data_IF_863233748031
#
_entry.id   IF_863233748031
#
_cell.length_a   1.000
_cell.length_b   1.000
_cell.length_c   1.000
_cell.angle_alpha   90.00
_cell.angle_beta   90.00
_cell.angle_gamma   90.00
#
_symmetry.space_group_name_H-M   'P 1'
#
loop_
_entity.id
_entity.type
_entity.pdbx_description
1 polymer ?
#
# COMPACT_ATOMS: atom_id res chain seq x y z
N UNK A 1 -12.30 10.94 79.73
CA UNK A 1 -13.29 10.16 78.81
C UNK A 1 -12.96 11.53 78.00
N UNK A 2 -12.70 10.78 76.99
CA UNK A 2 -13.07 12.12 75.73
C UNK A 2 -12.78 10.93 73.94
N UNK A 3 -13.94 10.82 72.96
CA UNK A 3 -13.58 9.49 72.19
C UNK A 3 -13.22 10.19 71.12
N UNK A 4 -13.05 9.47 70.32
CA UNK A 4 -12.43 9.83 68.79
C UNK A 4 -13.12 9.63 68.09
N UNK A 5 -13.05 11.02 67.23
CA UNK A 5 -13.86 11.22 65.76
C UNK A 5 -12.83 11.61 64.77
N UNK A 6 -12.39 10.96 64.24
CA UNK A 6 -11.71 11.14 62.77
C UNK A 6 -11.47 10.05 62.19
N UNK A 7 -12.89 9.72 60.95
CA UNK A 7 -12.57 8.50 60.15
C UNK A 7 -13.65 8.71 59.19
N UNK A 8 -14.29 9.97 58.67
CA UNK A 8 -14.90 10.33 57.38
C UNK A 8 -14.08 10.93 56.17
N UNK A 9 -13.34 10.90 56.32
CA UNK A 9 -12.25 12.13 55.38
C UNK A 9 -11.41 11.33 54.17
N UNK A 10 -11.41 10.48 54.30
CA UNK A 10 -10.22 9.07 53.16
C UNK A 10 -10.80 8.61 52.20
N UNK A 11 -12.52 8.54 52.46
CA UNK A 11 -13.06 7.62 51.01
C UNK A 11 -13.38 8.29 49.65
N UNK A 12 -13.22 9.62 49.86
CA UNK A 12 -14.51 10.63 48.88
C UNK A 12 -13.14 10.65 47.99
N UNK A 13 -11.84 11.40 48.13
CA UNK A 13 -10.78 11.43 47.16
C UNK A 13 -10.31 10.39 46.66
N UNK A 14 -10.63 8.81 47.04
CA UNK A 14 -9.71 7.91 46.53
C UNK A 14 -10.68 7.52 45.30
N UNK A 15 -12.13 7.39 45.43
CA UNK A 15 -13.05 7.18 44.48
C UNK A 15 -12.80 8.24 43.08
N UNK A 16 -12.82 10.19 43.53
CA UNK A 16 -12.38 10.58 42.14
C UNK A 16 -10.94 10.60 41.55
N UNK A 17 -9.86 9.73 42.13
CA UNK A 17 -8.74 9.47 41.77
C UNK A 17 -9.24 8.41 40.72
N UNK A 18 -9.72 7.30 41.18
CA UNK A 18 -9.92 5.92 39.93
C UNK A 18 -10.94 6.77 38.45
N UNK A 19 -11.97 7.68 38.81
CA UNK A 19 -12.72 8.09 37.92
C UNK A 19 -11.63 8.82 36.42
N UNK A 20 -10.45 9.78 36.94
CA UNK A 20 -9.66 10.62 36.21
C UNK A 20 -9.01 10.21 35.18
N UNK A 21 -8.46 8.68 36.40
CA UNK A 21 -7.76 7.54 35.81
C UNK A 21 -8.64 6.88 34.50
N UNK A 22 -9.22 6.24 34.95
CA UNK A 22 -10.16 5.52 33.80
C UNK A 22 -10.40 6.30 32.67
N UNK A 23 -10.76 7.72 32.86
CA UNK A 23 -11.20 8.99 31.56
C UNK A 23 -9.67 9.16 31.01
N UNK A 24 -8.57 9.20 31.44
CA UNK A 24 -7.35 9.39 31.02
C UNK A 24 -6.82 8.05 29.32
N UNK A 25 -7.31 6.72 30.32
CA UNK A 25 -6.76 5.40 29.46
C UNK A 25 -7.99 5.09 28.39
N UNK A 26 -9.13 5.78 28.74
CA UNK A 26 -10.12 5.64 27.61
C UNK A 26 -10.30 6.59 26.48
N UNK A 27 -9.50 7.87 26.80
CA UNK A 27 -9.40 9.29 25.94
C UNK A 27 -7.51 8.67 24.95
N UNK A 28 -6.87 8.15 25.88
CA UNK A 28 -5.65 7.74 24.95
C UNK A 28 -5.79 6.33 23.93
N UNK A 29 -6.84 5.52 24.55
CA UNK A 29 -7.35 4.20 23.47
C UNK A 29 -7.70 5.15 22.30
N UNK A 30 -8.83 5.99 21.98
CA UNK A 30 -9.62 6.20 21.51
C UNK A 30 -8.41 7.25 20.34
N UNK A 31 -7.71 8.11 21.39
CA UNK A 31 -6.86 9.10 20.69
C UNK A 31 -5.46 8.32 19.76
N UNK A 32 -5.07 6.67 20.22
CA UNK A 32 -4.49 6.15 19.63
C UNK A 32 -5.27 5.42 18.60
N UNK A 33 -6.03 5.01 18.55
CA UNK A 33 -6.57 4.02 17.58
C UNK A 33 -6.69 4.71 16.27
N UNK A 34 -7.49 6.42 16.66
CA UNK A 34 -7.71 7.47 15.79
C UNK A 34 -6.49 7.46 15.21
N UNK A 35 -4.55 8.14 15.55
CA UNK A 35 -3.99 8.24 14.99
C UNK A 35 -3.93 7.07 14.10
N UNK A 36 -3.77 5.64 14.79
CA UNK A 36 -3.52 4.60 13.72
C UNK A 36 -3.90 4.40 12.50
N UNK A 37 -5.46 5.01 12.42
CA UNK A 37 -6.54 4.95 11.83
C UNK A 37 -6.35 5.91 10.32
N UNK A 38 -6.16 6.91 10.66
CA UNK A 38 -5.59 8.33 9.98
C UNK A 38 -4.37 8.33 9.03
N UNK A 39 -3.38 7.64 9.72
CA UNK A 39 -1.95 7.06 8.89
C UNK A 39 -2.18 6.20 7.59
N UNK A 40 -1.38 7.21 6.21
CA UNK A 40 -1.66 6.66 5.07
C UNK A 40 -1.02 5.02 5.22
N UNK A 41 -0.89 4.28 4.31
CA UNK A 41 -0.25 3.22 4.43
C UNK A 41 1.45 3.70 3.93
N UNK A 42 2.32 2.85 4.65
CA UNK A 42 3.70 2.99 3.80
C UNK A 42 3.60 3.31 2.35
N UNK A 43 4.61 3.88 1.78
CA UNK A 43 4.81 3.67 0.34
C UNK A 43 5.84 2.25 0.36
N UNK A 44 5.48 1.52 -0.66
CA UNK A 44 5.99 0.27 -0.67
C UNK A 44 6.67 0.31 -2.34
N UNK A 45 8.06 -0.21 -3.08
CA UNK A 45 8.98 -0.45 -3.83
C UNK A 45 7.48 -1.33 -5.26
N UNK A 46 7.76 -1.02 -6.51
CA UNK A 46 6.91 -1.69 -7.11
C UNK A 46 7.73 -2.43 -8.42
N UNK A 47 7.22 -2.94 -9.12
CA UNK A 47 8.16 -3.78 -10.11
C UNK A 47 7.13 -3.78 -11.29
N UNK A 48 7.69 -3.94 -12.48
CA UNK A 48 6.87 -3.90 -13.91
C UNK A 48 6.99 -4.92 -14.62
N UNK A 49 6.73 -5.54 -15.35
CA UNK A 49 6.31 -6.56 -16.10
C UNK A 49 5.93 -6.11 -17.58
N UNK A 50 6.75 -5.67 -18.52
CA UNK A 50 5.83 -5.58 -19.73
C UNK A 50 5.91 -6.91 -21.28
N UNK A 51 4.60 -7.54 -20.83
CA UNK A 51 4.15 -8.27 -21.92
C UNK A 51 3.88 -7.49 -23.63
N UNK A 52 3.68 -6.85 -23.68
CA UNK A 52 2.43 -5.71 -24.70
C UNK A 52 3.19 -6.01 -26.23
N UNK A 53 4.34 -6.05 -25.90
CA UNK A 53 5.29 -6.24 -27.24
C UNK A 53 5.58 -4.77 -27.92
N UNK A 54 4.97 -3.48 -26.51
CA UNK A 54 5.40 -2.28 -26.73
C UNK A 54 5.78 -1.54 -25.57
N UNK A 55 6.35 -0.41 -26.14
CA UNK A 55 6.74 0.42 -24.57
C UNK A 55 5.93 0.27 -24.08
N UNK A 56 5.50 0.76 -22.73
CA UNK A 56 4.14 1.30 -21.59
C UNK A 56 4.70 2.63 -20.84
N UNK A 57 3.65 3.38 -20.91
CA UNK A 57 4.03 4.67 -20.13
C UNK A 57 2.77 4.47 -18.86
N UNK A 58 3.13 4.55 -17.76
CA UNK A 58 2.50 4.35 -16.68
C UNK A 58 2.68 5.59 -15.59
N UNK A 59 1.52 5.56 -14.54
CA UNK A 59 2.09 6.42 -13.86
C UNK A 59 0.84 6.37 -12.24
N UNK A 60 1.12 6.51 -11.44
CA UNK A 60 -0.15 6.20 -10.32
C UNK A 60 -0.26 7.81 -9.68
N UNK A 61 -1.71 8.02 -9.97
CA UNK A 61 -2.23 9.33 -9.88
C UNK A 61 -1.23 10.74 -10.70
N UNK A 62 -1.24 11.66 -10.04
CA UNK A 62 -0.27 12.62 -10.37
C UNK A 62 1.26 12.62 -10.18
N UNK A 63 1.71 11.39 -9.88
CA UNK A 63 3.00 11.30 -10.25
C UNK A 63 3.77 11.12 -11.39
N UNK A 64 5.16 11.09 -11.71
CA UNK A 64 5.90 11.23 -12.61
C UNK A 64 5.78 10.33 -13.59
N UNK A 65 5.43 9.91 -14.92
CA UNK A 65 5.75 8.81 -16.03
C UNK A 65 6.49 7.78 -16.07
N UNK A 66 6.61 6.98 -15.43
CA UNK A 66 7.51 5.57 -15.80
C UNK A 66 7.23 4.55 -16.93
N UNK A 67 8.36 4.58 -17.30
CA UNK A 67 8.23 3.95 -18.60
C UNK A 67 8.80 2.22 -18.64
N UNK A 68 7.77 1.36 -19.01
CA UNK A 68 8.35 -0.25 -19.07
C UNK A 68 8.44 -0.55 -20.41
N UNK A 69 9.88 -0.93 -20.64
CA UNK A 69 10.05 -1.38 -22.08
C UNK A 69 9.56 -2.51 -22.53
N UNK A 70 9.01 -2.95 -23.66
CA UNK A 70 8.35 -4.30 -24.46
C UNK A 70 9.78 -5.64 -23.68
N UNK A 71 9.04 -6.66 -23.94
CA UNK A 71 10.59 -7.50 -23.49
C UNK A 71 11.02 -8.45 -21.92
N UNK A 72 10.14 -7.05 -21.11
CA UNK A 72 10.16 -7.25 -19.67
C UNK A 72 9.43 -8.45 -19.57
N UNK A 73 9.52 -9.73 -19.96
CA UNK A 73 8.54 -11.09 -20.24
C UNK A 73 8.62 -11.49 -18.83
N UNK A 74 9.84 -11.76 -18.74
CA UNK A 74 10.08 -12.57 -17.62
C UNK A 74 11.34 -11.89 -16.55
N UNK A 75 11.08 -10.94 -16.34
CA UNK A 75 11.81 -10.59 -15.25
C UNK A 75 11.48 -8.69 -14.91
N UNK A 76 10.30 -8.34 -13.79
CA UNK A 76 10.80 -6.93 -13.50
C UNK A 76 11.64 -6.15 -12.88
N UNK A 77 12.11 -5.44 -13.67
CA UNK A 77 13.13 -4.11 -13.78
C UNK A 77 11.87 -3.43 -12.27
N UNK A 78 12.79 -3.90 -11.03
CA UNK A 78 12.66 -2.41 -10.25
C UNK A 78 13.41 -1.16 -11.23
N UNK A 79 12.22 -0.32 -10.83
CA UNK A 79 12.89 0.54 -11.80
C UNK A 79 13.77 1.68 -11.32
N UNK A 80 13.71 1.11 -9.78
CA UNK A 80 14.53 2.53 -8.22
C UNK A 80 13.34 3.47 -8.01
N UNK A 81 12.56 4.01 -9.06
CA UNK A 81 11.72 4.96 -9.45
C UNK A 81 10.18 4.67 -8.98
N UNK A 82 10.24 3.15 -8.96
CA UNK A 82 8.97 2.98 -8.70
C UNK A 82 8.84 2.59 -7.51
N UNK A 83 7.65 3.84 -6.98
CA UNK A 83 6.77 3.36 -5.59
C UNK A 83 5.77 3.22 -5.86
N UNK A 84 4.93 2.79 -5.00
CA UNK A 84 3.45 2.99 -4.27
C UNK A 84 2.65 3.44 -3.09
N UNK A 85 2.18 4.18 -3.28
CA UNK A 85 1.90 4.60 -1.57
C UNK A 85 0.08 4.87 -2.11
N UNK A 86 -0.52 3.54 -1.20
CA UNK A 86 -1.77 3.95 -1.18
C UNK A 86 -2.64 5.26 -0.29
N UNK A 87 -3.47 5.88 -0.66
CA UNK A 87 -4.01 6.66 0.17
C UNK A 87 -4.95 6.36 1.81
N UNK A 88 -5.18 5.21 1.93
CA UNK A 88 -5.46 3.87 2.24
C UNK A 88 -5.26 2.14 2.31
N UNK A 89 -5.65 1.41 3.17
CA UNK A 89 -5.12 0.14 2.84
C UNK A 89 -5.61 -1.15 2.25
N UNK A 90 -6.90 -0.25 1.95
CA UNK A 90 -7.89 -1.16 1.43
C UNK A 90 -8.37 0.01 0.08
N UNK A 91 -7.81 0.89 -0.04
CA UNK A 91 -7.93 1.14 -1.52
C UNK A 91 -7.81 0.88 -2.79
N UNK A 92 -8.63 0.50 -4.02
CA UNK A 92 -8.20 0.12 -5.35
C UNK A 92 -6.59 0.53 -5.68
N UNK A 93 -6.01 0.42 -6.36
CA UNK A 93 -5.00 0.68 -7.69
C UNK A 93 -5.60 1.62 -8.68
N UNK A 94 -5.09 2.90 -8.32
CA UNK A 94 -5.31 3.70 -9.50
C UNK A 94 -4.40 3.58 -10.61
N UNK A 95 -4.22 3.53 -11.26
CA UNK A 95 -3.01 3.44 -12.66
C UNK A 95 -3.84 4.32 -13.86
N UNK A 96 -2.83 5.44 -14.60
CA UNK A 96 -2.58 5.86 -15.50
C UNK A 96 -1.55 5.15 -16.17
N UNK A 97 -1.94 4.54 -17.98
CA UNK A 97 -0.60 3.74 -18.35
C UNK A 97 -1.66 4.51 -20.32
N UNK A 98 -0.40 4.30 -21.03
CA UNK A 98 -0.64 4.57 -22.27
C UNK A 98 0.74 3.37 -22.95
N UNK A 99 0.13 2.68 -24.17
CA UNK A 99 0.69 2.04 -25.16
C UNK A 99 1.75 3.65 -25.85
N UNK A 100 3.28 3.50 -25.76
CA UNK A 100 3.77 4.60 -26.38
C UNK A 100 3.97 3.79 -27.54
N UNK A 101 4.00 4.02 -28.59
CA UNK A 101 4.60 3.55 -29.88
C UNK A 101 5.80 3.51 -30.64
N UNK A 102 6.50 3.05 -31.34
CA UNK A 102 8.05 2.57 -31.77
C UNK A 102 8.62 4.16 -31.93
N UNK A 103 7.71 5.06 -32.70
CA UNK A 103 7.87 6.26 -33.31
C UNK A 103 8.20 7.49 -32.40
N UNK A 104 7.81 7.21 -30.92
CA UNK A 104 7.47 8.03 -29.64
C UNK A 104 6.53 9.08 -29.40
N UNK A 105 5.38 8.65 -30.48
CA UNK A 105 4.16 9.07 -30.43
C UNK A 105 3.26 8.51 -29.34
N UNK A 106 2.99 9.52 -28.55
CA UNK A 106 2.69 8.59 -27.25
C UNK A 106 0.45 8.62 -27.19
N UNK A 107 0.58 7.52 -27.20
CA UNK A 107 -1.16 7.32 -27.04
C UNK A 107 -1.99 7.84 -26.28
N UNK A 108 -3.01 7.93 -26.25
CA UNK A 108 -4.05 8.51 -24.62
C UNK A 108 -4.23 7.56 -23.67
N UNK A 109 -3.59 8.38 -22.80
CA UNK A 109 -3.77 7.91 -20.93
C UNK A 109 -5.15 7.39 -21.00
N UNK A 110 -4.75 5.76 -20.21
CA UNK A 110 -6.24 5.03 -20.29
C UNK A 110 -6.20 5.25 -18.59
N UNK A 111 -6.81 5.91 -17.69
CA UNK A 111 -7.60 5.46 -16.04
C UNK A 111 -7.70 4.14 -15.86
N UNK A 112 -7.40 3.26 -15.32
CA UNK A 112 -7.64 1.81 -15.05
C UNK A 112 -7.45 1.87 -13.22
N UNK A 113 -8.22 1.03 -12.58
CA UNK A 113 -8.53 0.99 -11.75
C UNK A 113 -8.60 -0.67 -11.15
N UNK A 114 -7.41 -0.78 -10.48
CA UNK A 114 -7.16 -2.33 -10.10
C UNK A 114 -7.67 -2.28 -8.89
N UNK A 115 -8.56 -3.42 -9.19
CA UNK A 115 -9.31 -4.35 -7.73
C UNK A 115 -8.02 -5.19 -6.27
N UNK A 116 -7.25 -4.70 -6.80
CA UNK A 116 -6.00 -5.48 -5.98
C UNK A 116 -6.21 -4.90 -4.21
N UNK A 117 -6.20 -6.26 -3.63
CA UNK A 117 -6.60 -6.16 -2.48
C UNK A 117 -4.87 -5.66 -1.88
N UNK A 118 -4.79 -4.59 -0.91
CA UNK A 118 -3.18 -4.39 -0.20
C UNK A 118 -3.25 -5.16 0.67
N UNK A 119 -2.99 -6.79 1.14
CA UNK A 119 -2.39 -7.20 2.21
C UNK A 119 -1.93 -6.26 3.60
N UNK A 120 -1.89 -6.61 5.01
CA UNK A 120 -1.33 -6.31 6.02
C UNK A 120 -0.07 -6.21 6.05
N UNK A 121 0.91 -6.66 5.18
CA UNK A 121 2.57 -6.46 5.50
C UNK A 121 2.39 -6.71 4.03
N UNK A 122 2.74 -5.94 2.66
CA UNK A 122 2.99 -6.08 1.35
C UNK A 122 4.51 -5.93 1.66
N UNK A 123 4.95 -6.31 0.77
CA UNK A 123 6.20 -6.40 0.18
C UNK A 123 6.62 -5.12 -1.19
N UNK A 124 5.94 -5.27 -2.04
CA UNK A 124 6.04 -4.95 -3.17
C UNK A 124 4.39 -4.97 -4.22
N UNK A 125 4.18 -4.07 -4.80
CA UNK A 125 3.58 -4.16 -5.72
C UNK A 125 3.93 -5.09 -7.22
N UNK A 126 3.64 -5.47 -7.89
CA UNK A 126 3.49 -5.99 -9.23
C UNK A 126 2.53 -5.72 -10.50
N UNK A 127 3.26 -4.89 -11.34
CA UNK A 127 2.54 -4.48 -12.27
C UNK A 127 2.46 -5.29 -13.64
N UNK A 128 1.21 -5.70 -14.47
CA UNK A 128 1.77 -6.38 -16.13
C UNK A 128 1.11 -5.84 -16.77
N UNK A 129 1.48 -5.29 -17.84
CA UNK A 129 1.04 -4.95 -19.11
C UNK A 129 0.89 -6.33 -19.98
N UNK A 130 -0.13 -6.49 -20.54
CA UNK A 130 -0.54 -7.61 -21.24
C UNK A 130 -0.68 -7.50 -22.75
N UNK A 131 -0.13 -8.65 -23.59
CA UNK A 131 -0.90 -8.20 -24.99
C UNK A 131 -1.92 -7.63 -25.59
N UNK A 132 -3.33 -8.21 -24.86
CA UNK A 132 -4.56 -7.79 -24.85
C UNK A 132 -4.59 -6.10 -24.68
N UNK A 133 -3.94 -5.77 -24.39
CA UNK A 133 -4.00 -4.19 -23.60
C UNK A 133 -4.34 -3.71 -22.75
N UNK A 134 -4.21 -4.86 -21.65
CA UNK A 134 -4.85 -4.63 -20.00
C UNK A 134 -3.60 -4.19 -19.07
N UNK A 135 -4.43 -3.72 -18.04
CA UNK A 135 -3.36 -3.47 -16.65
C UNK A 135 -3.42 -4.40 -16.11
N UNK A 136 -2.92 -5.04 -15.57
CA UNK A 136 -3.09 -6.62 -14.30
C UNK A 136 -2.14 -5.64 -12.92
N UNK A 137 -2.54 -5.98 -11.75
CA UNK A 137 -2.02 -5.79 -10.42
C UNK A 137 -1.89 -6.50 -9.41
N UNK A 138 -1.03 -7.18 -8.96
CA UNK A 138 -1.14 -8.10 -7.79
C UNK A 138 -0.25 -7.68 -6.71
N UNK A 139 -0.28 -7.64 -5.37
CA UNK A 139 0.75 -7.51 -4.22
C UNK A 139 1.16 -9.28 -3.67
N UNK A 140 2.90 -8.72 -4.03
CA UNK A 140 3.90 -9.42 -3.21
C UNK A 140 4.13 -9.80 -1.71
N UNK A 141 3.96 -10.45 -0.74
CA UNK A 141 4.32 -10.53 0.05
C UNK A 141 6.15 -10.89 0.84
N UNK A 142 6.63 -10.74 1.57
CA UNK A 142 7.75 -10.79 1.54
C UNK A 142 9.02 -12.05 1.39
N UNK A 143 7.81 -13.03 1.66
CA UNK A 143 8.19 -14.33 1.29
C UNK A 143 8.23 -14.40 -0.26
N UNK A 144 7.66 -13.84 -1.10
CA UNK A 144 7.58 -14.19 -2.31
C UNK A 144 8.72 -12.84 -3.09
N UNK A 145 9.16 -11.74 -1.97
CA UNK A 145 10.24 -10.91 -2.55
C UNK A 145 11.50 -11.39 -2.38
N UNK A 146 12.52 -11.79 -2.79
CA UNK A 146 13.97 -12.21 -2.77
C UNK A 146 14.52 -10.64 -2.04
N UNK A 147 15.60 -10.87 -1.25
CA UNK A 147 16.06 -9.75 -0.31
C UNK A 147 16.74 -8.27 -1.49
N UNK A 148 17.16 -8.75 -2.80
CA UNK A 148 17.52 -8.26 -3.77
C UNK A 148 16.81 -7.84 -5.10
N UNK A 149 16.08 -6.76 -5.08
CA UNK A 149 14.69 -6.68 -6.07
C UNK A 149 15.29 -6.69 -7.43
N UNK A 150 16.60 -6.83 -7.85
CA UNK A 150 17.12 -6.98 -9.41
C UNK A 150 16.98 -8.74 -9.77
N UNK A 151 16.44 -9.22 -8.99
CA UNK A 151 16.35 -10.78 -9.14
C UNK A 151 14.98 -11.68 -8.46
N UNK A 152 13.89 -10.40 -9.03
CA UNK A 152 12.60 -11.21 -8.76
C UNK A 152 12.55 -12.32 -9.59
N UNK A 153 12.13 -13.46 -8.61
CA UNK A 153 11.99 -14.92 -9.62
C UNK A 153 10.83 -15.11 -11.37
N UNK A 154 11.33 -15.60 -11.88
CA UNK A 154 10.19 -15.43 -12.51
C UNK A 154 8.91 -16.11 -12.91
N UNK A 155 8.88 -17.23 -11.99
CA UNK A 155 7.22 -18.04 -11.37
C UNK A 155 6.85 -16.80 -10.56
N UNK A 156 7.08 -15.69 -10.16
CA UNK A 156 6.15 -14.83 -9.38
C UNK A 156 5.23 -14.07 -10.27
N UNK A 157 5.45 -14.08 -11.91
CA UNK A 157 5.01 -13.33 -12.23
C UNK A 157 4.09 -14.09 -13.20
N UNK A 158 3.75 -16.01 -13.12
CA UNK A 158 3.24 -16.56 -13.54
C UNK A 158 1.87 -17.08 -12.73
N UNK A 159 2.10 -16.31 -11.36
CA UNK A 159 1.51 -17.25 -10.33
C UNK A 159 0.89 -16.07 -9.27
N UNK A 160 -0.56 -16.71 -8.80
CA UNK A 160 -1.07 -15.98 -8.36
C UNK A 160 -2.73 -15.15 -8.62
N UNK A 161 -3.57 -14.24 -7.64
CA UNK A 161 -4.43 -13.82 -8.08
C UNK A 161 -4.50 -12.33 -8.78
N UNK A 162 -4.34 -12.33 -10.01
CA UNK A 162 -3.89 -11.22 -10.91
C UNK A 162 -5.20 -10.35 -11.32
N UNK A 163 -5.49 -8.71 -10.45
CA UNK A 163 -6.63 -8.38 -10.43
C UNK A 163 -6.44 -7.44 -12.13
N UNK A 164 -7.65 -7.26 -12.62
CA UNK A 164 -7.45 -6.92 -14.25
C UNK A 164 -8.14 -5.63 -13.88
N UNK A 165 -7.65 -4.57 -14.46
CA UNK A 165 -8.66 -3.25 -15.30
C UNK A 165 -8.18 -2.72 -16.57
#
# INVERSE_FOLDING_TARGET
MEKREKRKIGKRWMFGALIVIGVGVAMSDLAYNRMKGDTAPAAIPCAVANQSGQPVEFRFGEAQPLRAEPGTTSTARDTGQCSYAARKGNDPVALEWRVADAQGAEGKWRQTTLAAKRPDDPAMLLLRFTEDKKAEARFADASEVPSAPANLDPALWTRGDWTKG
#
